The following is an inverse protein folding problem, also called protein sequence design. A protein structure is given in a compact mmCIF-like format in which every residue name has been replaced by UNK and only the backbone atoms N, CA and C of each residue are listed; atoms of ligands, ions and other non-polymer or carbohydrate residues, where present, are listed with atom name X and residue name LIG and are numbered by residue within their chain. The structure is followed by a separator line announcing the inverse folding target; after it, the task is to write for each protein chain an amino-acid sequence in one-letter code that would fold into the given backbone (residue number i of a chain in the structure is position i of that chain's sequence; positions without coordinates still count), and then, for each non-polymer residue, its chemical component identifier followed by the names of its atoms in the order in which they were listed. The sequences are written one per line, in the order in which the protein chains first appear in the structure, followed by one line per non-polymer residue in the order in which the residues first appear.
data_IF_345762896507
#
_entry.id   IF_345762896507
#
_cell.length_a   1.000
_cell.length_b   1.000
_cell.length_c   1.000
_cell.angle_alpha   90.00
_cell.angle_beta   90.00
_cell.angle_gamma   90.00
#
_symmetry.space_group_name_H-M   'P 1'
#
loop_
_entity.id
_entity.type
_entity.pdbx_description
1 polymer ?
#
# COMPACT_ATOMS: atom_id res chain seq x y z
N UNK A 1 19.97 28.17 -20.26
CA UNK A 1 20.27 26.83 -20.73
C UNK A 1 20.55 26.16 -19.64
N UNK A 2 19.14 25.69 -18.97
CA UNK A 2 18.87 25.06 -17.67
C UNK A 2 19.68 23.62 -17.58
N UNK A 3 19.76 23.44 -16.62
CA UNK A 3 20.93 22.64 -16.47
C UNK A 3 19.78 21.26 -16.49
N UNK A 4 20.44 20.16 -16.79
CA UNK A 4 19.54 18.87 -16.83
C UNK A 4 19.45 18.72 -15.48
N UNK A 5 17.74 18.57 -14.61
CA UNK A 5 17.88 17.36 -13.99
C UNK A 5 17.89 16.27 -13.32
N UNK A 6 18.84 15.94 -12.33
CA UNK A 6 19.28 14.52 -12.34
C UNK A 6 18.43 13.37 -11.72
N UNK A 7 17.48 13.50 -11.41
CA UNK A 7 16.72 12.86 -10.96
C UNK A 7 15.36 12.14 -11.93
N UNK A 8 15.83 11.63 -12.85
CA UNK A 8 15.28 10.58 -13.77
C UNK A 8 15.92 9.28 -13.73
N UNK A 9 15.98 8.96 -12.43
CA UNK A 9 16.10 7.43 -12.01
C UNK A 9 14.99 6.80 -11.94
N UNK A 10 14.63 6.33 -12.81
CA UNK A 10 13.27 5.27 -12.60
C UNK A 10 13.15 4.90 -11.82
N UNK A 11 12.06 5.20 -10.74
CA UNK A 11 11.75 4.17 -9.92
C UNK A 11 11.17 3.09 -10.12
N UNK A 12 11.89 1.94 -10.00
CA UNK A 12 11.18 1.26 -9.98
C UNK A 12 10.27 0.26 -9.46
N UNK A 13 9.05 -0.22 -9.74
CA UNK A 13 7.97 -1.03 -9.43
C UNK A 13 8.57 -1.71 -8.08
N UNK A 14 7.97 -1.05 -7.14
CA UNK A 14 8.70 -1.71 -5.42
C UNK A 14 8.71 -3.66 -5.59
N UNK A 15 9.49 -4.39 -5.37
CA UNK A 15 9.43 -5.53 -5.59
C UNK A 15 9.05 -5.97 -3.69
N UNK A 16 8.67 -7.71 -3.89
CA UNK A 16 7.96 -7.90 -2.65
C UNK A 16 6.99 -8.37 -2.60
N UNK A 17 6.05 -8.59 -0.91
CA UNK A 17 5.02 -9.05 -0.78
C UNK A 17 3.96 -7.60 -0.20
N UNK A 18 2.90 -7.49 -0.82
CA UNK A 18 2.18 -6.23 -0.29
C UNK A 18 1.12 -6.61 0.03
N UNK A 19 0.28 -5.63 1.02
CA UNK A 19 -1.75 -5.13 1.22
C UNK A 19 -1.52 -4.27 0.33
N UNK A 20 -2.47 -4.40 -0.57
CA UNK A 20 -3.32 -3.34 -1.45
C UNK A 20 -4.01 -2.40 -0.23
N UNK A 21 -3.70 -1.43 -0.48
CA UNK A 21 -4.47 -0.15 0.20
C UNK A 21 -5.64 0.15 -0.72
N UNK A 22 -6.01 1.41 -0.51
CA UNK A 22 -7.45 2.00 -0.88
C UNK A 22 -7.36 2.17 -2.12
N UNK A 23 -8.69 2.02 -3.01
CA UNK A 23 -8.89 1.93 -4.26
C UNK A 23 -9.69 3.51 -4.51
N UNK A 24 -9.70 3.66 -5.91
CA UNK A 24 -10.28 4.81 -6.22
C UNK A 24 -11.30 4.76 -7.40
N UNK A 25 -12.23 5.06 -7.85
CA UNK A 25 -12.60 4.97 -8.44
C UNK A 25 -12.08 5.62 -10.42
N UNK A 26 -11.46 6.54 -9.67
CA UNK A 26 -11.31 7.97 -10.67
C UNK A 26 -9.97 8.55 -10.08
N UNK A 27 -9.07 7.91 -10.10
CA UNK A 27 -7.87 8.73 -9.69
C UNK A 27 -7.57 10.29 -10.22
N UNK A 28 -7.01 11.30 -9.57
CA UNK A 28 -6.04 12.17 -10.83
C UNK A 28 -4.46 11.84 -10.32
N UNK A 29 -3.66 12.23 -11.02
CA UNK A 29 -2.32 12.57 -10.77
C UNK A 29 -1.68 13.66 -10.33
N UNK A 30 -1.85 13.94 -9.11
CA UNK A 30 -1.67 15.42 -8.91
C UNK A 30 -0.04 15.83 -9.47
N UNK A 31 1.56 14.96 -9.24
CA UNK A 31 2.36 14.95 -9.53
C UNK A 31 2.91 15.12 -11.23
N UNK A 32 2.71 14.16 -11.74
CA UNK A 32 2.90 14.20 -13.38
C UNK A 32 2.69 14.37 -14.25
N UNK A 33 1.50 15.33 -14.21
CA UNK A 33 0.65 15.56 -15.48
C UNK A 33 -1.09 15.82 -14.85
N UNK A 34 -1.65 16.71 -15.75
CA UNK A 34 -3.35 16.35 -15.00
C UNK A 34 -4.25 15.52 -15.56
N UNK A 35 -3.52 14.73 -15.35
CA UNK A 35 -3.89 13.27 -16.03
C UNK A 35 -4.78 12.34 -14.84
N UNK A 36 -5.37 11.32 -15.65
CA UNK A 36 -6.12 10.40 -14.49
C UNK A 36 -5.92 9.77 -14.71
N UNK A 37 -6.54 8.12 -13.94
CA UNK A 37 -7.40 6.98 -14.59
C UNK A 37 -8.76 6.39 -13.61
N UNK A 38 -8.99 5.73 -15.02
CA UNK A 38 -10.24 4.95 -14.01
C UNK A 38 -9.43 3.97 -13.30
N UNK A 39 -10.30 2.94 -12.24
CA UNK A 39 -9.91 2.27 -11.13
C UNK A 39 -8.42 2.16 -10.88
N UNK A 40 -8.45 2.55 -10.05
CA UNK A 40 -6.83 2.70 -9.40
C UNK A 40 -7.06 1.84 -7.41
N UNK A 41 -5.96 1.01 -7.63
CA UNK A 41 -5.69 0.07 -6.82
C UNK A 41 -4.41 0.14 -6.00
N UNK A 42 -4.52 0.72 -4.85
CA UNK A 42 -2.86 1.25 -4.57
C UNK A 42 -2.31 -0.24 -3.71
N UNK A 43 -0.62 -0.50 -4.64
CA UNK A 43 -0.17 -1.13 -4.15
C UNK A 43 0.70 -0.82 -2.56
N UNK A 44 1.36 0.27 -2.95
CA UNK A 44 2.25 0.63 -1.35
C UNK A 44 2.39 2.28 -1.88
N UNK A 45 2.47 3.18 -1.18
CA UNK A 45 2.89 5.04 -1.18
C UNK A 45 1.81 5.38 -2.04
N UNK A 46 2.94 5.75 -2.92
CA UNK A 46 2.01 6.79 -4.47
C UNK A 46 2.18 6.17 -5.67
N UNK A 47 2.65 4.41 -5.58
CA UNK A 47 2.40 3.15 -6.66
C UNK A 47 0.97 2.75 -6.57
N UNK A 48 0.37 2.48 -7.32
CA UNK A 48 -0.63 2.33 -8.15
C UNK A 48 -0.89 0.91 -9.26
N UNK A 49 -1.66 0.32 -9.53
CA UNK A 49 -2.43 -0.34 -10.24
C UNK A 49 -3.51 0.60 -10.38
N UNK A 50 -3.36 0.90 -12.06
CA UNK A 50 -4.53 1.86 -12.54
C UNK A 50 -4.28 1.77 -13.74
N UNK A 51 -5.65 2.20 -14.57
CA UNK A 51 -6.23 1.87 -15.85
C UNK A 51 -5.14 3.01 -16.89
N UNK A 52 -5.22 2.38 -18.47
CA UNK A 52 -4.53 3.43 -19.18
C UNK A 52 -5.56 4.75 -18.83
N UNK A 53 -4.36 6.34 -19.21
CA UNK A 53 -4.71 7.52 -18.90
C UNK A 53 -5.75 8.27 -19.54
N UNK A 54 -6.36 9.32 -18.90
CA UNK A 54 -7.10 9.95 -19.63
C UNK A 54 -6.60 11.45 -19.28
N UNK A 55 -6.45 12.78 -19.75
CA UNK A 55 -6.55 13.57 -20.01
C UNK A 55 -7.10 14.33 -19.13
N UNK A 56 -8.68 13.93 -18.48
CA UNK A 56 -9.74 14.64 -17.88
C UNK A 56 -10.23 13.66 -17.29
N UNK A 57 -10.91 14.16 -16.10
CA UNK A 57 -12.21 13.03 -15.60
C UNK A 57 -12.83 12.64 -16.24
N UNK A 58 -13.09 12.05 -17.07
CA UNK A 58 -13.65 11.70 -18.11
C UNK A 58 -13.10 10.56 -19.21
N UNK A 59 -14.21 9.48 -19.69
CA UNK A 59 -14.25 8.28 -20.03
C UNK A 59 -14.46 8.31 -21.58
N UNK A 60 -14.14 9.92 -22.32
CA UNK A 60 -14.17 9.74 -23.62
C UNK A 60 -12.57 11.37 -24.03
N UNK A 61 -11.82 11.11 -22.74
CA UNK A 61 -10.74 11.95 -22.70
C UNK A 61 -9.29 10.96 -22.30
N UNK A 62 -9.86 9.11 -23.45
CA UNK A 62 -8.40 8.29 -23.07
C UNK A 62 -6.98 8.92 -24.15
N UNK A 63 -6.01 8.82 -23.43
CA UNK A 63 -4.56 9.18 -24.10
C UNK A 63 -3.92 8.22 -25.02
N UNK A 64 -4.19 8.43 -26.31
CA UNK A 64 -3.16 7.47 -27.19
C UNK A 64 -2.17 7.36 -27.40
N UNK A 65 -1.19 7.71 -26.39
CA UNK A 65 -0.20 7.73 -26.29
C UNK A 65 0.47 6.45 -25.26
N UNK A 66 -0.35 7.06 -23.97
CA UNK A 66 -0.61 6.10 -23.02
C UNK A 66 -1.32 4.72 -23.82
N UNK A 67 -1.67 4.39 -24.36
CA UNK A 67 -2.44 3.21 -25.29
C UNK A 67 -1.58 2.35 -25.70
N UNK A 68 -0.81 3.43 -26.71
CA UNK A 68 0.51 2.80 -27.55
C UNK A 68 1.63 2.57 -26.46
N UNK A 69 1.94 2.73 -25.77
CA UNK A 69 2.75 2.56 -24.35
C UNK A 69 2.67 1.75 -23.92
N UNK A 70 1.00 0.40 -24.24
CA UNK A 70 0.75 -0.36 -23.09
C UNK A 70 2.26 -1.54 -23.28
N UNK A 71 2.47 -2.05 -22.21
CA UNK A 71 3.38 -2.77 -22.07
C UNK A 71 5.10 -2.36 -22.27
N UNK A 72 5.11 -1.19 -22.34
CA UNK A 72 6.68 -0.72 -22.58
C UNK A 72 6.91 0.18 -20.84
N UNK A 73 8.03 0.44 -20.26
CA UNK A 73 8.64 0.82 -18.85
C UNK A 73 8.77 2.45 -18.89
N UNK A 74 7.19 3.18 -19.08
CA UNK A 74 7.04 4.31 -18.97
C UNK A 74 6.35 5.30 -17.85
N UNK A 75 5.92 4.33 -16.32
CA UNK A 75 6.11 4.83 -15.38
C UNK A 75 7.08 5.02 -14.09
N UNK A 76 6.69 5.89 -13.61
CA UNK A 76 7.33 5.96 -11.92
C UNK A 76 6.99 5.17 -11.09
N UNK A 77 7.04 3.47 -11.60
CA UNK A 77 6.58 2.28 -10.74
C UNK A 77 4.93 1.75 -10.92
N UNK A 78 4.20 2.59 -11.17
CA UNK A 78 2.74 2.29 -11.41
C UNK A 78 2.87 1.26 -12.11
N UNK A 79 1.66 0.28 -12.13
CA UNK A 79 1.79 -0.39 -13.20
C UNK A 79 -0.14 -0.42 -13.68
N UNK A 80 0.42 0.03 -15.02
CA UNK A 80 -0.84 0.28 -15.97
C UNK A 80 -1.10 -0.91 -16.54
N UNK A 81 -2.32 -0.54 -16.72
CA UNK A 81 -3.61 -1.52 -16.96
C UNK A 81 -4.63 -1.55 -17.98
N UNK A 82 -5.08 -2.20 -18.79
CA UNK A 82 -6.34 -2.08 -19.80
C UNK A 82 -7.52 -1.74 -18.42
N UNK A 83 -8.64 -1.06 -19.29
CA UNK A 83 -9.47 -0.49 -18.16
C UNK A 83 -10.07 -1.96 -17.88
N UNK A 84 -10.76 -2.31 -18.75
CA UNK A 84 -11.18 -4.05 -17.92
C UNK A 84 -10.74 -4.77 -17.32
N UNK A 85 -8.96 -4.70 -16.57
CA UNK A 85 -8.60 -5.40 -15.98
C UNK A 85 -7.99 -4.33 -14.36
N UNK A 86 -8.08 -3.35 -14.73
CA UNK A 86 -8.16 -2.31 -13.64
C UNK A 86 -9.61 -2.44 -13.04
N UNK A 87 -10.62 -2.24 -13.71
CA UNK A 87 -11.88 -2.24 -13.32
C UNK A 87 -11.87 -4.24 -12.46
N UNK A 88 -11.23 -5.04 -12.78
CA UNK A 88 -11.46 -6.00 -12.63
C UNK A 88 -10.53 -6.04 -10.73
N UNK A 89 -9.55 -5.58 -10.77
CA UNK A 89 -8.79 -5.01 -9.65
C UNK A 89 -9.82 -4.61 -8.65
N UNK A 90 -10.44 -3.12 -8.95
CA UNK A 90 -10.43 -2.69 -8.26
C UNK A 90 -12.17 -3.20 -7.70
N UNK A 91 -12.64 -4.22 -8.23
CA UNK A 91 -14.17 -4.59 -8.05
C UNK A 91 -13.55 -5.86 -7.18
N UNK A 92 -12.51 -6.26 -7.32
CA UNK A 92 -12.06 -7.73 -6.55
C UNK A 92 -11.37 -7.97 -5.56
N UNK A 93 -10.29 -6.92 -6.14
CA UNK A 93 -9.15 -6.92 -4.77
C UNK A 93 -9.15 -6.05 -3.41
N UNK A 94 -10.22 -6.14 -2.88
CA UNK A 94 -10.24 -5.62 -1.49
C UNK A 94 -9.14 -4.69 -0.61
N UNK A 95 -9.34 -3.96 -0.02
CA UNK A 95 -8.11 -3.16 0.92
C UNK A 95 -7.69 -4.53 1.67
N UNK A 96 -6.17 -4.99 2.24
CA UNK A 96 -5.82 -6.06 2.54
C UNK A 96 -5.57 -7.26 1.92
N UNK A 97 -5.63 -7.19 0.38
CA UNK A 97 -5.57 -8.28 0.00
C UNK A 97 -3.91 -8.51 -0.79
N UNK A 98 -3.36 -9.62 -0.73
CA UNK A 98 -1.74 -10.09 -0.83
C UNK A 98 -1.62 -9.31 -2.22
N UNK A 99 -0.43 -9.14 -2.58
CA UNK A 99 0.09 -8.66 -3.81
C UNK A 99 1.31 -9.57 -3.82
N UNK A 100 2.05 -10.17 -5.04
CA UNK A 100 3.58 -10.41 -5.18
C UNK A 100 3.93 -9.41 -6.27
N UNK A 101 5.19 -8.81 -5.71
CA UNK A 101 5.59 -8.06 -7.09
C UNK A 101 6.89 -8.40 -7.20
N UNK A 102 7.41 -9.30 -8.31
CA UNK A 102 8.44 -9.86 -8.89
C UNK A 102 9.08 -9.29 -9.63
N UNK A 103 10.33 -9.37 -9.98
CA UNK A 103 11.39 -9.88 -11.58
C UNK A 103 12.27 -10.94 -11.63
N UNK A 104 11.85 -11.62 -11.00
CA UNK A 104 12.46 -13.57 -11.21
C UNK A 104 11.85 -14.15 -12.15
N UNK A 105 10.55 -13.96 -12.57
CA UNK A 105 10.35 -14.68 -13.91
C UNK A 105 10.84 -14.03 -15.01
N UNK A 106 10.96 -15.72 -15.96
CA UNK A 106 11.63 -15.82 -17.30
C UNK A 106 10.51 -14.43 -17.90
N UNK A 107 11.71 -13.91 -19.15
CA UNK A 107 10.63 -12.99 -20.24
C UNK A 107 9.91 -13.95 -20.75
N UNK A 108 9.11 -13.88 -21.14
CA UNK A 108 8.12 -14.37 -22.00
C UNK A 108 7.04 -13.69 -22.96
N UNK A 109 7.98 -13.55 -23.97
CA UNK A 109 7.44 -12.87 -25.33
C UNK A 109 6.44 -13.13 -25.83
N UNK A 110 5.67 -14.49 -25.78
CA UNK A 110 4.39 -14.89 -26.81
C UNK A 110 3.12 -14.51 -25.53
N UNK A 111 3.73 -15.03 -24.13
CA UNK A 111 2.70 -13.90 -23.28
C UNK A 111 2.42 -12.72 -23.19
N UNK A 112 3.21 -11.99 -23.36
CA UNK A 112 3.24 -10.53 -23.33
C UNK A 112 2.56 -10.25 -25.15
N UNK A 113 3.02 -11.02 -26.02
CA UNK A 113 1.99 -10.50 -27.13
C UNK A 113 0.79 -11.14 -27.30
N UNK A 114 0.64 -12.32 -26.65
CA UNK A 114 -1.08 -12.84 -26.04
C UNK A 114 -2.05 -11.68 -25.46
N UNK A 115 -1.21 -11.28 -24.01
CA UNK A 115 -1.69 -10.36 -23.27
C UNK A 115 -1.98 -8.34 -24.22
N UNK A 116 -1.47 -7.78 -25.18
CA UNK A 116 -1.59 -7.09 -25.60
C UNK A 116 -3.02 -7.00 -26.63
N UNK A 117 -4.04 -6.19 -26.21
CA UNK A 117 -4.54 -5.85 -26.95
C UNK A 117 -4.78 -5.80 -28.49
N UNK A 118 -5.31 -6.33 -29.59
CA UNK A 118 -5.57 -6.51 -30.71
C UNK A 118 -6.30 -5.37 -32.15
N UNK A 119 -6.85 -4.48 -30.57
CA UNK A 119 -7.69 -3.43 -31.29
C UNK A 119 -6.93 -2.42 -31.68
N UNK A 120 -7.31 -1.43 -32.68
CA UNK A 120 -6.67 -0.19 -32.82
C UNK A 120 -7.28 0.77 -31.31
N UNK A 121 -6.38 2.28 -31.24
CA UNK A 121 -6.72 3.14 -30.40
C UNK A 121 -8.38 3.12 -30.42
N UNK A 122 -8.44 3.67 -31.73
CA UNK A 122 -10.13 4.07 -32.13
C UNK A 122 -11.23 2.67 -31.80
N UNK A 123 -11.30 1.44 -31.97
CA UNK A 123 -11.97 0.41 -31.49
C UNK A 123 -11.86 -0.22 -29.97
N UNK A 124 -10.54 0.36 -29.30
CA UNK A 124 -10.61 0.17 -28.19
C UNK A 124 -11.06 1.56 -27.34
N UNK A 125 -10.69 2.72 -27.58
CA UNK A 125 -11.70 3.23 -27.05
C UNK A 125 -13.44 3.96 -27.22
N UNK A 126 -13.50 3.04 -27.96
CA UNK A 126 -15.04 2.94 -28.23
C UNK A 126 -15.22 1.94 -27.24
N UNK A 127 -14.59 0.43 -27.26
CA UNK A 127 -15.00 -0.37 -26.34
C UNK A 127 -14.90 0.25 -24.90
N UNK A 128 -13.88 0.55 -24.32
CA UNK A 128 -13.54 0.79 -23.12
C UNK A 128 -14.69 1.94 -22.43
N UNK A 129 -15.34 2.51 -23.63
CA UNK A 129 -16.63 3.48 -22.69
C UNK A 129 -17.71 2.51 -22.86
N UNK A 130 -17.80 1.29 -23.00
CA UNK A 130 -19.40 0.73 -22.77
C UNK A 130 -19.05 -0.53 -21.22
N UNK A 131 -18.14 -0.64 -20.81
CA UNK A 131 -17.32 -0.53 -19.43
C UNK A 131 -17.63 0.42 -18.85
N UNK A 132 -18.73 -0.15 -18.06
CA UNK A 132 -20.07 0.46 -16.36
C UNK A 132 -19.64 -0.53 -15.47
N UNK A 133 -20.18 0.46 -14.52
CA UNK A 133 -20.02 0.51 -12.93
C UNK A 133 -20.93 -0.93 -12.77
N UNK A 134 -21.34 -1.70 -13.65
CA UNK A 134 -22.52 -2.70 -13.28
C UNK A 134 -22.35 -3.69 -12.37
N UNK A 135 -21.25 -3.64 -11.30
CA UNK A 135 -20.75 -4.60 -10.39
C UNK A 135 -21.01 -3.84 -9.11
N UNK A 136 -21.66 -4.61 -8.11
CA UNK A 136 -21.32 -4.15 -6.92
C UNK A 136 -20.18 -4.19 -6.34
N UNK A 137 -19.51 -3.39 -5.86
CA UNK A 137 -18.29 -3.40 -5.21
C UNK A 137 -17.87 -4.37 -4.18
N UNK A 138 -17.05 -5.18 -3.97
CA UNK A 138 -16.94 -6.38 -2.77
C UNK A 138 -17.24 -5.78 -1.65
N UNK A 139 -17.43 -6.12 -0.67
CA UNK A 139 -17.42 -5.35 0.42
C UNK A 139 -16.32 -5.23 1.27
N UNK A 140 -15.64 -4.43 1.44
CA UNK A 140 -14.43 -4.22 2.27
C UNK A 140 -14.29 -4.89 3.91
N UNK A 141 -13.32 -5.68 3.76
CA UNK A 141 -12.86 -6.40 4.82
C UNK A 141 -13.67 -5.79 6.38
N UNK A 142 -13.71 -6.25 7.77
CA UNK A 142 -14.08 -5.84 8.52
C UNK A 142 -12.93 -5.97 9.64
N UNK A 143 -12.92 -4.81 10.94
CA UNK A 143 -11.60 -5.28 11.96
C UNK A 143 -12.73 -5.30 13.15
N UNK A 144 -12.27 -5.17 14.46
CA UNK A 144 -12.55 -4.90 15.61
C UNK A 144 -11.50 -4.47 16.70
N UNK A 145 -11.81 -4.02 17.35
CA UNK A 145 -10.90 -2.96 18.21
C UNK A 145 -10.52 -4.00 19.76
N UNK A 146 -9.47 -3.83 19.65
CA UNK A 146 -8.94 -4.50 21.31
C UNK A 146 -8.29 -3.60 22.00
N UNK A 147 -8.62 -2.35 22.26
CA UNK A 147 -7.81 -1.65 22.89
C UNK A 147 -9.13 -0.28 23.44
N UNK A 148 -9.35 -0.60 24.53
CA UNK A 148 -10.25 0.27 25.33
C UNK A 148 -10.04 2.10 24.91
N UNK A 149 -10.63 2.62 24.70
CA UNK A 149 -10.57 4.45 24.11
C UNK A 149 -9.60 4.73 22.90
N UNK A 150 -9.44 3.82 21.74
CA UNK A 150 -8.99 4.09 20.87
C UNK A 150 -9.02 5.08 20.14
N UNK A 151 -8.77 5.88 19.66
CA UNK A 151 -8.62 6.92 19.17
C UNK A 151 -8.76 6.71 17.33
N UNK A 152 -10.06 7.51 17.11
CA UNK A 152 -10.34 7.27 15.42
C UNK A 152 -9.42 8.48 14.78
N UNK A 153 -8.49 8.86 14.20
CA UNK A 153 -8.06 10.17 13.96
C UNK A 153 -8.08 10.60 12.71
N UNK A 154 -8.34 11.61 12.16
CA UNK A 154 -8.03 12.76 10.77
C UNK A 154 -7.29 12.15 10.11
N UNK A 155 -5.97 11.77 10.57
CA UNK A 155 -5.10 11.28 9.67
C UNK A 155 -3.94 10.25 9.93
N UNK A 156 -3.37 9.76 9.54
CA UNK A 156 -1.92 8.95 9.56
C UNK A 156 -0.99 8.81 10.48
N UNK A 157 -1.22 9.36 11.88
CA UNK A 157 -0.28 10.23 13.21
C UNK A 157 -0.64 10.30 13.92
N UNK A 158 0.09 10.50 15.03
CA UNK A 158 -0.51 10.26 16.12
C UNK A 158 -0.60 11.87 16.48
N UNK A 159 -0.46 12.88 15.91
CA UNK A 159 -0.56 14.53 16.11
C UNK A 159 -2.54 14.63 15.51
N UNK A 160 -2.77 13.95 14.61
CA UNK A 160 -4.10 14.02 14.36
C UNK A 160 -5.01 14.42 15.31
N UNK A 161 -6.27 15.18 15.04
CA UNK A 161 -6.96 15.36 15.85
C UNK A 161 -7.62 13.69 16.12
N UNK A 162 -8.60 13.64 17.03
CA UNK A 162 -9.60 12.36 17.00
C UNK A 162 -11.05 13.09 16.61
N UNK A 163 -11.68 12.10 15.87
CA UNK A 163 -13.28 12.18 15.30
C UNK A 163 -14.34 11.31 16.03
N UNK A 164 -13.44 10.40 16.50
CA UNK A 164 -14.44 9.56 18.23
C UNK A 164 -13.03 8.42 18.28
N UNK A 165 -13.72 8.32 19.86
CA UNK A 165 -13.18 7.33 20.74
C UNK A 165 -14.07 5.80 20.31
N UNK A 166 -13.45 5.02 20.82
CA UNK A 166 -13.89 3.42 20.35
C UNK A 166 -13.90 2.79 21.61
N UNK A 167 -14.47 1.75 21.31
CA UNK A 167 -14.80 0.78 22.26
C UNK A 167 -13.84 -0.36 22.28
N UNK A 168 -13.47 -1.41 23.01
CA UNK A 168 -13.48 -2.55 22.97
C UNK A 168 -14.97 -3.23 21.96
N UNK A 169 -14.10 -4.30 21.07
CA UNK A 169 -15.22 -5.01 19.82
C UNK A 169 -16.06 -4.03 18.82
N UNK A 170 -15.85 -2.89 19.27
CA UNK A 170 -16.13 -1.71 17.70
C UNK A 170 -15.98 -2.41 16.74
N UNK A 171 -16.80 -2.95 15.78
CA UNK A 171 -16.73 -3.20 14.09
C UNK A 171 -16.51 -2.08 13.18
N UNK A 172 -15.29 -1.98 12.85
CA UNK A 172 -14.78 -1.14 11.61
C UNK A 172 -14.64 -1.76 10.01
N UNK A 173 -15.03 -0.98 9.33
CA UNK A 173 -15.01 -1.54 7.56
C UNK A 173 -13.82 -0.49 7.43
N UNK A 174 -12.57 -1.51 6.83
CA UNK A 174 -11.60 -1.19 6.13
C UNK A 174 -12.00 -0.32 4.96
N UNK A 175 -11.21 0.95 4.60
CA UNK A 175 -10.76 1.85 3.46
C UNK A 175 -10.00 1.36 3.03
N UNK A 176 -8.66 1.45 3.61
CA UNK A 176 -7.38 1.48 3.71
C UNK A 176 -6.35 0.71 4.35
N UNK A 177 -6.09 -0.50 3.47
CA UNK A 177 -4.60 -0.86 4.73
C UNK A 177 -3.58 -0.51 4.90
N UNK A 178 -2.71 -0.55 5.81
CA UNK A 178 -1.28 -0.24 5.71
C UNK A 178 -0.30 -0.61 7.28
N UNK A 179 0.62 -1.12 7.17
CA UNK A 179 1.46 -1.57 7.80
C UNK A 179 1.57 -1.07 9.52
N UNK A 180 0.83 0.92 9.69
CA UNK A 180 1.03 1.14 11.13
C UNK A 180 -0.64 1.69 10.99
N UNK A 181 -1.59 2.04 10.20
CA UNK A 181 -2.39 2.86 10.57
C UNK A 181 -3.70 2.59 9.25
N UNK A 182 -4.73 1.92 9.61
CA UNK A 182 -5.66 1.34 8.64
C UNK A 182 -6.78 2.54 8.82
N UNK A 183 -7.09 2.60 7.58
CA UNK A 183 -8.62 3.97 7.58
C UNK A 183 -9.15 3.29 7.38
N UNK A 184 -10.31 3.23 8.34
CA UNK A 184 -11.83 3.01 8.67
C UNK A 184 -12.98 4.05 8.23
N UNK A 185 -14.04 3.19 8.14
CA UNK A 185 -15.26 3.40 8.73
C UNK A 185 -16.17 2.98 9.53
N UNK A 186 -16.22 3.92 10.56
CA UNK A 186 -17.32 3.81 11.79
C UNK A 186 -18.48 4.56 11.69
N UNK A 187 -19.40 3.94 11.45
CA UNK A 187 -20.77 4.11 11.15
C UNK A 187 -20.81 5.83 10.05
N UNK A 188 -21.05 7.08 10.05
CA UNK A 188 -21.02 7.89 8.88
C UNK A 188 -19.70 8.55 9.34
N UNK A 189 -18.35 8.07 10.21
CA UNK A 189 -17.18 8.82 10.15
C UNK A 189 -16.05 7.48 9.45
N UNK A 190 -15.43 8.77 9.20
CA UNK A 190 -13.94 7.77 8.68
C UNK A 190 -12.39 8.33 9.50
N UNK A 191 -11.52 7.85 9.28
CA UNK A 191 -10.53 8.32 10.27
C UNK A 191 -9.27 6.98 10.66
N UNK A 192 -8.65 7.29 10.82
CA UNK A 192 -7.24 6.21 10.85
C UNK A 192 -6.94 5.93 12.56
N UNK A 193 -7.01 4.03 12.31
CA UNK A 193 -7.02 3.78 14.14
C UNK A 193 -5.34 3.48 13.71
N UNK A 194 -4.78 2.77 14.30
CA UNK A 194 -3.10 2.01 14.89
C UNK A 194 -3.85 0.59 14.62
N UNK A 195 -2.72 0.01 13.91
CA UNK A 195 -3.13 -1.91 13.43
C UNK A 195 -3.02 -2.17 14.17
N UNK A 196 -2.06 -2.20 15.06
CA UNK A 196 -1.62 -2.81 16.71
C UNK A 196 -3.07 -2.36 17.58
N UNK A 197 -3.71 -2.26 17.32
CA UNK A 197 -5.55 -1.72 18.06
C UNK A 197 -6.68 -2.27 17.82
N UNK A 198 -6.18 -3.00 16.57
CA UNK A 198 -7.37 -3.88 15.84
C UNK A 198 -7.06 -5.10 15.32
N UNK A 199 -7.84 -5.80 15.33
CA UNK A 199 -7.97 -7.40 14.84
C UNK A 199 -8.82 -7.54 13.50
N UNK A 200 -8.32 -8.54 12.96
CA UNK A 200 -9.25 -9.13 11.43
C UNK A 200 -9.78 -10.22 11.44
N UNK A 201 -9.73 -10.47 12.60
CA UNK A 201 -11.24 -11.83 13.33
C UNK A 201 -11.76 -11.44 14.49
N UNK A 202 -13.06 -11.37 14.47
CA UNK A 202 -13.59 -11.00 15.36
C UNK A 202 -13.51 -11.96 16.54
N UNK A 203 -13.05 -11.71 18.37
CA UNK A 203 -12.80 -12.65 19.28
C UNK A 203 -11.43 -12.87 19.13
N UNK A 204 -10.49 -13.06 17.91
CA UNK A 204 -9.49 -13.37 17.86
C UNK A 204 -8.80 -12.83 18.76
N UNK A 205 -7.49 -12.76 19.26
CA UNK A 205 -6.51 -11.23 19.44
C UNK A 205 -5.25 -11.82 18.67
N UNK A 206 -5.37 -10.87 17.43
CA UNK A 206 -3.89 -11.04 16.89
C UNK A 206 -2.85 -10.10 17.02
N UNK A 207 -3.75 -9.21 18.05
CA UNK A 207 -2.64 -7.79 18.90
C UNK A 207 -2.56 -8.07 20.62
N UNK A 208 -1.55 -7.66 21.07
CA UNK A 208 -1.14 -8.01 22.34
C UNK A 208 -0.56 -6.57 22.92
N UNK A 209 -0.57 -5.99 24.23
CA UNK A 209 0.02 -5.34 24.73
C UNK A 209 0.75 -5.14 25.28
N UNK A 210 2.02 -5.82 25.04
CA UNK A 210 3.16 -5.98 25.47
C UNK A 210 4.47 -6.02 24.37
N UNK A 211 3.96 -6.22 22.90
CA UNK A 211 4.20 -6.59 21.96
C UNK A 211 5.60 -5.45 21.53
N UNK A 212 7.18 -5.24 21.21
CA UNK A 212 7.99 -4.64 20.64
C UNK A 212 8.01 -4.21 19.41
N UNK A 213 7.76 -2.45 19.39
CA UNK A 213 7.43 -1.88 19.14
C UNK A 213 8.55 -0.65 18.28
N UNK A 214 8.88 -0.29 17.55
CA UNK A 214 9.91 0.54 16.83
C UNK A 214 9.46 2.31 17.26
N UNK A 215 10.18 2.69 18.65
CA UNK A 215 9.45 4.34 18.79
C UNK A 215 9.81 4.96 17.95
N UNK A 216 10.82 4.91 16.54
CA UNK A 216 10.90 5.81 15.43
C UNK A 216 11.11 5.01 14.09
N UNK A 217 11.09 5.63 12.97
CA UNK A 217 11.25 4.81 12.17
C UNK A 217 12.68 4.97 11.83
N UNK A 218 13.30 3.57 11.61
CA UNK A 218 14.70 2.87 11.64
C UNK A 218 15.10 2.79 10.10
N UNK A 219 16.65 2.64 9.51
CA UNK A 219 17.06 1.77 9.04
C UNK A 219 17.57 0.50 9.83
N UNK A 220 17.30 -0.63 9.28
CA UNK A 220 17.82 -2.14 10.02
C UNK A 220 19.72 -1.83 9.26
N UNK A 221 20.72 -2.31 9.87
CA UNK A 221 21.97 -2.30 9.93
C UNK A 221 22.19 -3.84 9.03
N UNK A 222 23.37 -4.34 8.32
CA UNK A 222 23.82 -5.54 7.88
C UNK A 222 24.39 -5.97 9.74
N UNK A 223 25.13 -4.73 10.39
CA UNK A 223 25.85 -5.48 11.35
C UNK A 223 25.44 -4.33 12.60
N UNK A 224 26.16 -4.29 13.96
CA UNK A 224 25.54 -3.45 14.99
C UNK A 224 26.49 -2.06 15.07
N UNK A 225 27.03 -1.06 13.69
CA UNK A 225 27.51 -0.36 13.64
C UNK A 225 26.89 0.80 12.71
N UNK A 226 27.20 2.50 12.44
CA UNK A 226 26.46 2.59 11.62
C UNK A 226 27.05 3.09 10.15
N UNK A 227 28.41 2.44 9.86
CA UNK A 227 29.00 2.31 8.74
C UNK A 227 28.53 0.74 8.12
N UNK A 228 27.85 0.21 8.75
CA UNK A 228 27.18 -1.13 8.12
C UNK A 228 26.20 -0.68 6.81
N UNK A 229 26.08 -1.81 6.06
CA UNK A 229 24.95 -1.67 5.09
C UNK A 229 23.41 -1.38 5.44
N UNK A 230 22.80 -0.38 5.36
CA UNK A 230 21.30 -0.24 5.50
C UNK A 230 20.92 -1.16 4.48
N UNK A 231 19.82 -1.87 5.05
CA UNK A 231 18.94 -3.33 4.44
C UNK A 231 17.66 -2.68 3.85
N UNK A 232 16.67 -2.43 5.03
CA UNK A 232 15.11 -2.11 4.88
C UNK A 232 15.27 -1.09 6.05
N UNK A 233 14.09 -0.01 5.42
CA UNK A 233 13.77 0.93 6.37
C UNK A 233 11.89 0.79 7.00
N UNK A 234 12.40 0.44 8.45
CA UNK A 234 10.85 0.06 8.97
C UNK A 234 10.63 1.25 9.35
N UNK A 235 9.13 1.58 9.58
CA UNK A 235 8.37 2.75 9.69
C UNK A 235 8.24 2.49 11.16
N UNK A 236 8.38 3.78 11.99
CA UNK A 236 7.38 3.66 13.46
C UNK A 236 6.68 3.19 13.98
N UNK A 237 6.17 2.63 15.16
CA UNK A 237 4.89 1.77 15.15
C UNK A 237 4.73 0.76 14.85
N UNK A 238 5.47 0.04 13.89
CA UNK A 238 5.48 -1.49 13.12
C UNK A 238 6.11 -2.21 14.74
N UNK A 239 5.39 -3.56 14.60
CA UNK A 239 5.88 -4.44 15.47
C UNK A 239 6.84 -5.52 14.68
N UNK A 240 7.63 -5.58 15.73
CA UNK A 240 9.19 -6.10 15.38
C UNK A 240 9.33 -7.50 16.59
N UNK A 241 10.23 -8.31 15.81
CA UNK A 241 10.88 -9.13 16.94
C UNK A 241 11.94 -9.15 16.95
N UNK A 242 12.15 -8.47 18.63
CA UNK A 242 13.96 -8.84 19.44
C UNK A 242 14.17 -9.83 19.11
N UNK A 243 15.60 -10.69 18.52
CA UNK A 243 16.15 -11.58 18.87
C UNK A 243 17.63 -11.74 19.87
N UNK A 244 18.09 -10.63 19.75
CA UNK A 244 19.46 -10.19 20.13
C UNK A 244 19.91 -8.61 21.06
N UNK A 245 20.65 -8.48 22.35
CA UNK A 245 21.21 -7.10 22.30
C UNK A 245 22.71 -7.66 22.76
N UNK A 246 23.46 -6.58 21.61
CA UNK A 246 24.98 -6.96 21.70
C UNK A 246 25.14 -5.93 23.13
N UNK A 247 26.49 -6.25 23.57
CA UNK A 247 26.72 -5.77 24.71
C UNK A 247 26.94 -4.54 24.95
N UNK A 248 27.42 -3.46 23.46
CA UNK A 248 27.22 -2.07 23.09
C UNK A 248 25.27 -1.49 22.63
N UNK A 249 24.53 -2.47 23.17
CA UNK A 249 23.16 -2.12 23.21
C UNK A 249 22.19 -2.47 21.79
N UNK A 250 23.09 -2.51 20.78
CA UNK A 250 22.70 -2.85 19.68
C UNK A 250 21.70 -3.99 19.43
N UNK A 251 20.82 -3.90 18.96
CA UNK A 251 18.94 -4.85 18.91
C UNK A 251 19.44 -5.39 17.72
N UNK A 252 19.07 -6.68 17.44
CA UNK A 252 19.08 -7.66 16.33
C UNK A 252 17.49 -7.91 16.66
N UNK A 253 17.07 -7.09 15.16
CA UNK A 253 15.89 -7.46 15.33
C UNK A 253 15.07 -8.55 13.87
N UNK A 254 13.82 -8.87 13.77
CA UNK A 254 13.33 -9.05 12.13
C UNK A 254 12.05 -8.11 12.09
N UNK A 255 12.08 -7.77 11.31
CA UNK A 255 11.16 -7.25 10.73
C UNK A 255 10.90 -7.62 9.42
N UNK A 256 9.77 -8.23 9.02
CA UNK A 256 8.94 -8.68 8.06
C UNK A 256 9.62 -10.14 7.85
N UNK A 257 10.62 -9.95 6.80
CA UNK A 257 11.58 -11.64 6.44
C UNK A 257 12.82 -11.00 6.50
N UNK A 258 13.31 -9.88 6.82
CA UNK A 258 14.51 -9.18 6.87
C UNK A 258 14.91 -9.50 8.67
N UNK A 259 16.55 -9.76 9.20
CA UNK A 259 17.21 -9.51 10.17
C UNK A 259 18.18 -8.79 9.92
N UNK A 260 18.46 -8.02 11.14
CA UNK A 260 19.05 -6.86 11.13
C UNK A 260 19.07 -6.32 12.35
N UNK A 261 20.35 -5.13 12.63
CA UNK A 261 20.35 -4.69 13.95
C UNK A 261 19.77 -2.55 13.53
N UNK A 262 19.17 -2.77 15.01
CA UNK A 262 18.86 -1.24 14.96
C UNK A 262 19.31 -0.82 16.00
N UNK A 263 19.42 0.47 16.43
CA UNK A 263 20.52 1.54 17.09
C UNK A 263 19.87 0.88 18.72
N UNK A 264 20.55 1.21 19.44
CA UNK A 264 20.07 0.95 21.17
C UNK A 264 19.07 1.79 21.28
N UNK A 265 17.86 1.44 22.44
CA UNK A 265 16.87 2.28 22.85
C UNK A 265 16.01 2.78 21.75
N UNK A 266 15.68 1.95 20.78
CA UNK A 266 14.68 1.83 19.50
C UNK A 266 13.32 1.35 19.46
N UNK A 267 13.20 0.28 20.76
CA UNK A 267 12.01 -0.94 20.96
C UNK A 267 11.39 -0.14 22.08
N UNK A 268 10.23 0.28 22.23
CA UNK A 268 9.72 0.25 23.43
C UNK A 268 8.53 -0.93 23.25
N UNK A 269 8.03 -0.75 24.13
CA UNK A 269 6.47 -2.06 25.05
C UNK A 269 5.45 -1.33 24.80
N UNK A 270 4.45 -1.83 23.89
CA UNK A 270 3.19 -1.30 23.63
C UNK A 270 2.41 -2.36 22.64
N UNK A 271 1.29 -2.11 22.87
CA UNK A 271 0.02 -2.43 21.98
C UNK A 271 0.63 -2.46 20.52
N UNK A 272 0.89 -3.75 19.68
CA UNK A 272 1.13 -4.07 18.71
C UNK A 272 0.62 -5.44 18.10
N UNK A 273 1.28 -6.23 16.81
CA UNK A 273 0.23 -7.06 16.27
C UNK A 273 1.67 -8.45 16.80
N UNK A 274 0.83 -9.67 17.03
CA UNK A 274 1.22 -10.70 17.46
C UNK A 274 2.21 -11.36 16.16
N UNK A 275 3.40 -11.43 16.03
CA UNK A 275 3.89 -11.61 15.03
C UNK A 275 4.14 -12.79 14.97
N UNK A 276 3.73 -13.81 13.71
CA UNK A 276 3.78 -15.25 13.83
C UNK A 276 5.67 -15.79 13.63
N UNK A 277 5.34 -16.85 14.76
CA UNK A 277 6.73 -17.54 14.65
C UNK A 277 7.91 -17.34 13.48
#
# INVERSE_FOLDING_TARGET
MDEADPEDEATPTPRGIWKIGGRERFGKFANFSSSYARYWVQIVGSIYFHSILFDKRSIDAMDKQAYNDMGNKVSHGCVRLYVEDARWLYYYACPGTTIEISASEPTDKELKRALRSKLKFADYNTFQKTITDETDELPNPHVWVTVEGARLRKGSGSAFDSVARLQVGDELEVLIESEVWVKVRFGKKEGYVLRGYVSYQQGVLDTKEDADILKTTEWLYAEPNLQAEKMVKAPARVSVKVLETTEDGWLKIVYQNVTGYVKPNRIIKGWGVILKP
#
